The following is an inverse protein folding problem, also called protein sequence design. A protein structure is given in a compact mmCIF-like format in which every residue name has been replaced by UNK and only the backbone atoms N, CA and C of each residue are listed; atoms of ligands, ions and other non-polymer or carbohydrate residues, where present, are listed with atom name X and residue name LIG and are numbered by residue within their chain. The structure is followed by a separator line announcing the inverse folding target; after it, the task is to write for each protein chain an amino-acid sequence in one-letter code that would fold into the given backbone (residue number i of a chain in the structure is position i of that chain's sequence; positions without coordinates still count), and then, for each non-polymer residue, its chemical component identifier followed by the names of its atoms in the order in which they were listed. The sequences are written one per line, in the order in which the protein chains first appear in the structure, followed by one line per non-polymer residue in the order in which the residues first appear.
data_IF_849487633936
#
_entry.id   IF_849487633936
#
_cell.length_a   1.000
_cell.length_b   1.000
_cell.length_c   1.000
_cell.angle_alpha   90.00
_cell.angle_beta   90.00
_cell.angle_gamma   90.00
#
_symmetry.space_group_name_H-M   'P 1'
#
loop_
_entity.id
_entity.type
_entity.pdbx_description
1 polymer ?
#
# COMPACT_ATOMS: atom_id res chain seq x y z
N UNK A 1 -26.37 30.49 40.94
CA UNK A 1 -26.94 30.79 39.43
C UNK A 1 -26.25 31.26 38.43
N UNK A 2 -25.72 32.47 38.35
CA UNK A 2 -24.80 33.55 37.62
C UNK A 2 -23.84 32.72 37.38
N UNK A 3 -23.37 32.03 38.01
CA UNK A 3 -21.23 31.61 38.03
C UNK A 3 -21.95 30.36 37.15
N UNK A 4 -22.74 29.42 37.48
CA UNK A 4 -23.04 28.27 36.35
C UNK A 4 -23.31 28.79 35.16
N UNK A 5 -24.01 29.77 34.91
CA UNK A 5 -24.34 30.58 33.32
C UNK A 5 -22.85 30.89 33.00
N UNK A 6 -22.10 32.02 33.77
CA UNK A 6 -20.94 32.33 33.43
C UNK A 6 -20.07 31.18 32.80
N UNK A 7 -19.45 29.91 33.67
CA UNK A 7 -19.04 28.84 33.20
C UNK A 7 -19.36 28.15 31.78
N UNK A 8 -20.97 27.59 31.61
CA UNK A 8 -21.48 27.52 30.67
C UNK A 8 -21.20 28.73 29.44
N UNK A 9 -21.43 29.52 29.37
CA UNK A 9 -21.45 30.85 28.29
C UNK A 9 -19.51 30.42 27.77
N UNK A 10 -18.54 30.57 29.00
CA UNK A 10 -17.49 30.33 28.50
C UNK A 10 -16.68 28.96 27.72
N UNK A 11 -17.43 28.31 28.42
CA UNK A 11 -17.18 26.45 27.97
C UNK A 11 -17.90 26.91 26.35
N UNK A 12 -19.10 27.51 26.17
CA UNK A 12 -19.38 27.33 24.63
C UNK A 12 -18.70 28.19 23.69
N UNK A 13 -17.90 29.47 24.31
CA UNK A 13 -17.24 30.27 23.59
C UNK A 13 -15.81 29.60 23.15
N UNK A 14 -14.83 28.69 23.81
CA UNK A 14 -13.86 28.03 23.94
C UNK A 14 -14.27 27.05 23.09
N UNK A 15 -15.41 26.20 23.12
CA UNK A 15 -15.83 25.17 22.07
C UNK A 15 -15.91 25.98 20.74
N UNK A 16 -16.95 26.90 20.41
CA UNK A 16 -16.94 27.60 19.03
C UNK A 16 -15.42 28.33 18.40
N UNK A 17 -14.45 28.63 19.38
CA UNK A 17 -13.01 29.24 18.84
C UNK A 17 -12.28 27.96 18.63
N UNK A 18 -12.49 26.45 19.00
CA UNK A 18 -12.04 25.72 19.11
C UNK A 18 -12.32 25.15 17.64
N UNK A 19 -13.78 24.95 17.18
CA UNK A 19 -14.26 24.21 16.14
C UNK A 19 -13.78 25.01 15.07
N UNK A 20 -13.47 26.18 15.11
CA UNK A 20 -13.58 27.59 13.78
C UNK A 20 -11.50 27.11 13.61
N UNK A 21 -10.97 27.14 14.62
CA UNK A 21 -9.20 26.71 14.29
C UNK A 21 -9.07 24.97 13.85
N UNK A 22 -10.35 24.45 14.19
CA UNK A 22 -9.84 23.29 13.09
C UNK A 22 -10.44 22.78 12.05
N UNK A 23 -11.32 23.81 11.84
CA UNK A 23 -11.74 23.53 10.33
C UNK A 23 -11.12 24.51 9.69
N UNK A 24 -10.21 25.76 9.54
CA UNK A 24 -9.15 26.71 9.54
C UNK A 24 -7.93 25.32 8.63
N UNK A 25 -7.86 24.40 10.18
CA UNK A 25 -6.49 23.42 9.99
C UNK A 25 -6.94 22.34 8.85
N UNK A 26 -7.94 21.80 9.08
CA UNK A 26 -8.79 21.25 7.88
C UNK A 26 -8.45 21.69 6.46
N UNK A 27 -9.21 22.72 6.31
CA UNK A 27 -9.33 23.12 4.81
C UNK A 27 -7.69 23.48 4.40
N UNK A 28 -6.55 24.07 5.46
CA UNK A 28 -5.33 24.24 5.10
C UNK A 28 -5.12 22.75 4.90
N UNK A 29 -4.68 22.08 5.47
CA UNK A 29 -4.26 20.20 4.60
C UNK A 29 -4.85 19.76 3.92
N UNK A 30 -6.36 20.23 3.51
CA UNK A 30 -7.15 19.82 2.43
C UNK A 30 -6.45 20.45 1.38
N UNK A 31 -5.86 21.45 1.37
CA UNK A 31 -5.57 22.43 0.20
C UNK A 31 -4.16 21.96 0.28
N UNK A 32 -3.50 21.56 1.05
CA UNK A 32 -2.09 21.19 0.41
C UNK A 32 -1.96 19.87 -0.40
N UNK A 33 -2.50 18.91 0.18
CA UNK A 33 -2.55 17.65 0.12
C UNK A 33 -3.48 17.43 -1.46
N UNK A 34 -4.53 18.29 -1.68
CA UNK A 34 -4.57 18.79 -3.33
C UNK A 34 -4.09 19.20 -4.09
N UNK A 35 -2.91 20.34 -3.44
CA UNK A 35 -2.05 20.47 -4.41
C UNK A 35 -0.88 19.68 -4.56
N UNK A 36 -0.38 18.96 -3.35
CA UNK A 36 0.79 17.73 -3.82
C UNK A 36 -0.24 17.08 -4.53
N UNK A 37 -1.04 16.39 -4.70
CA UNK A 37 -1.98 15.34 -5.59
C UNK A 37 -1.80 15.82 -7.08
N UNK A 38 -1.95 17.20 -7.15
CA UNK A 38 -2.23 17.98 -8.59
C UNK A 38 -0.85 18.18 -9.00
N UNK A 39 0.15 18.46 -8.21
CA UNK A 39 1.84 18.42 -8.84
C UNK A 39 2.43 17.09 -8.93
N UNK A 40 2.37 15.89 -8.54
CA UNK A 40 2.58 14.94 -8.19
C UNK A 40 2.25 13.64 -9.38
N UNK A 41 0.43 14.30 -10.04
CA UNK A 41 0.25 13.80 -11.03
C UNK A 41 0.49 14.36 -12.13
N UNK A 42 0.49 15.75 -12.28
CA UNK A 42 0.89 16.51 -13.58
C UNK A 42 2.23 16.30 -13.30
N UNK A 43 3.52 16.10 -12.55
CA UNK A 43 4.63 16.23 -13.09
C UNK A 43 5.29 14.41 -13.44
N UNK A 44 4.32 13.58 -12.97
CA UNK A 44 4.28 12.11 -13.07
C UNK A 44 3.10 11.71 -14.93
N UNK A 45 2.28 12.79 -15.03
CA UNK A 45 1.92 12.93 -16.22
C UNK A 45 2.91 13.36 -17.33
N UNK A 46 3.37 14.21 -17.00
CA UNK A 46 4.47 15.11 -18.22
C UNK A 46 6.32 14.54 -18.10
N UNK A 47 6.57 13.70 -17.04
CA UNK A 47 7.88 13.49 -17.16
C UNK A 47 7.72 12.09 -16.91
N UNK A 48 8.62 11.19 -17.37
CA UNK A 48 8.43 9.14 -17.99
C UNK A 48 9.33 9.42 -16.85
N UNK A 49 10.43 9.72 -16.59
CA UNK A 49 11.51 9.68 -15.44
C UNK A 49 10.81 9.43 -13.49
N UNK A 50 9.70 10.66 -13.59
CA UNK A 50 8.97 11.06 -12.69
C UNK A 50 8.31 9.75 -12.16
N UNK A 51 7.30 9.85 -13.04
CA UNK A 51 6.24 8.47 -13.45
C UNK A 51 6.89 6.88 -13.10
N UNK A 52 8.20 6.97 -13.63
CA UNK A 52 8.88 5.59 -13.22
C UNK A 52 9.21 5.22 -12.26
N UNK A 53 9.80 6.49 -11.80
CA UNK A 53 10.43 6.56 -10.54
C UNK A 53 9.10 5.85 -9.08
N UNK A 54 8.38 6.92 -9.49
CA UNK A 54 7.65 6.66 -8.41
C UNK A 54 6.74 5.25 -8.54
N UNK A 55 6.56 4.71 -9.82
CA UNK A 55 6.02 3.19 -10.05
C UNK A 55 7.11 2.25 -9.46
N UNK A 56 8.19 2.33 -9.74
CA UNK A 56 9.23 1.20 -9.73
C UNK A 56 9.74 1.28 -7.65
N UNK A 57 9.45 2.77 -7.34
CA UNK A 57 9.91 2.67 -5.97
C UNK A 57 8.75 3.31 -4.91
N UNK A 58 7.71 2.81 -5.17
CA UNK A 58 5.74 2.91 -4.81
C UNK A 58 6.47 2.52 -3.56
N UNK A 59 6.68 1.76 -2.70
CA UNK A 59 6.85 0.85 -1.48
C UNK A 59 7.76 2.35 -0.70
N UNK A 60 8.90 2.46 -1.35
CA UNK A 60 9.62 3.68 -0.55
C UNK A 60 8.88 4.97 -0.51
N UNK A 61 8.45 5.61 -1.78
CA UNK A 61 7.41 6.30 -1.63
C UNK A 61 6.14 6.69 -0.47
N UNK A 62 5.34 5.22 -0.59
CA UNK A 62 4.35 5.24 0.38
C UNK A 62 4.87 5.18 1.68
N UNK A 63 6.10 4.56 2.44
CA UNK A 63 6.81 4.63 3.49
C UNK A 63 6.82 6.26 3.80
N UNK A 64 7.80 7.20 3.20
CA UNK A 64 8.03 8.95 3.50
C UNK A 64 6.46 8.90 3.35
N UNK A 65 5.72 9.25 2.78
CA UNK A 65 4.12 9.26 2.77
C UNK A 65 3.83 9.52 4.37
N UNK A 66 3.51 7.93 4.65
CA UNK A 66 3.07 7.82 5.91
C UNK A 66 4.19 8.07 7.31
N UNK A 67 5.92 8.28 6.77
CA UNK A 67 6.19 8.88 8.09
C UNK A 67 5.73 10.69 8.07
N UNK A 68 5.72 11.45 7.00
CA UNK A 68 5.46 12.48 6.86
C UNK A 68 3.73 12.84 7.53
N UNK A 69 2.80 12.06 7.08
CA UNK A 69 1.95 11.73 8.14
C UNK A 69 1.70 11.84 9.40
N UNK A 70 2.53 10.56 9.95
CA UNK A 70 2.61 10.25 11.61
C UNK A 70 3.65 11.88 11.98
N UNK A 71 4.32 12.40 11.38
CA UNK A 71 4.94 13.51 11.99
C UNK A 71 4.54 14.38 11.74
N UNK A 72 3.54 15.00 10.79
CA UNK A 72 2.23 15.79 11.80
C UNK A 72 0.77 15.74 12.07
N UNK A 73 0.87 14.63 12.83
CA UNK A 73 0.30 13.79 13.80
C UNK A 73 0.60 14.38 14.84
N UNK A 74 2.01 14.43 15.05
CA UNK A 74 2.62 14.42 16.45
C UNK A 74 3.02 16.17 16.64
N UNK A 75 3.06 16.87 15.15
CA UNK A 75 2.85 18.06 15.78
C UNK A 75 1.37 18.26 16.00
N UNK A 76 0.42 18.11 15.28
CA UNK A 76 -0.97 18.15 15.75
C UNK A 76 -1.35 18.21 17.44
N UNK A 77 -0.96 16.96 17.40
CA UNK A 77 -0.97 16.55 18.99
C UNK A 77 -0.20 17.27 20.24
N UNK A 78 1.38 18.09 20.10
CA UNK A 78 1.93 18.75 20.74
C UNK A 78 1.31 19.94 21.32
N UNK A 79 0.21 20.22 20.53
CA UNK A 79 -0.85 21.94 20.85
C UNK A 79 -1.99 21.99 21.75
N UNK A 80 -1.99 20.85 22.70
CA UNK A 80 -2.85 21.37 23.93
C UNK A 80 -4.10 20.60 23.06
N UNK A 81 -4.45 20.45 22.13
CA UNK A 81 -6.03 19.87 21.37
C UNK A 81 -5.47 18.35 21.12
N UNK A 82 -6.05 17.37 22.62
CA UNK A 82 -6.68 15.95 21.99
C UNK A 82 -7.02 16.03 20.48
N UNK A 83 -6.53 16.02 19.24
CA UNK A 83 -6.82 15.49 17.80
C UNK A 83 -6.31 13.98 17.87
N UNK A 84 -7.53 12.93 18.07
CA UNK A 84 -7.40 12.05 17.59
C UNK A 84 -7.19 11.57 16.28
N UNK A 85 -6.09 11.77 15.56
CA UNK A 85 -6.14 11.92 14.02
C UNK A 85 -5.55 10.24 13.64
N UNK A 86 -6.95 9.62 13.67
CA UNK A 86 -6.89 8.00 13.32
C UNK A 86 -6.21 7.69 12.37
N UNK A 87 -5.25 7.44 11.95
CA UNK A 87 -5.20 6.91 10.47
C UNK A 87 -5.66 6.11 10.42
N UNK A 88 -6.88 6.18 8.96
CA UNK A 88 -8.08 5.13 8.90
C UNK A 88 -7.28 5.40 6.99
N UNK A 89 -6.10 3.77 7.29
CA UNK A 89 -6.44 3.48 5.96
C UNK A 89 -7.73 2.99 5.93
N UNK A 90 -8.82 3.32 5.62
CA UNK A 90 -10.34 3.12 5.51
C UNK A 90 -10.49 2.38 4.35
N UNK A 91 -10.25 0.66 4.59
CA UNK A 91 -11.13 -0.12 3.54
C UNK A 91 -12.44 -0.43 3.86
N UNK A 92 -13.36 0.53 4.67
CA UNK A 92 -14.32 0.46 5.30
C UNK A 92 -14.86 1.79 5.66
N UNK A 93 -15.95 2.07 4.57
CA UNK A 93 -16.58 3.55 5.17
C UNK A 93 -17.26 3.03 6.65
N UNK A 94 -16.97 3.88 7.54
CA UNK A 94 -17.80 3.62 8.63
C UNK A 94 -16.88 4.09 9.94
N UNK A 95 -16.74 5.58 10.16
CA UNK A 95 -16.29 6.67 11.10
C UNK A 95 -15.42 8.00 10.63
N UNK A 96 -17.02 8.36 10.14
CA UNK A 96 -16.34 9.89 10.42
C UNK A 96 -16.82 10.65 11.83
N UNK A 97 -15.46 11.27 12.26
CA UNK A 97 -15.85 12.19 12.62
C UNK A 97 -14.45 12.83 13.62
N UNK A 98 -13.16 12.26 13.19
CA UNK A 98 -12.49 13.88 13.75
C UNK A 98 -11.35 13.78 12.58
N UNK A 99 -10.84 15.33 11.95
CA UNK A 99 -10.14 15.62 11.26
C UNK A 99 -9.03 15.33 10.82
N UNK A 100 -8.78 13.78 9.86
CA UNK A 100 -7.95 12.95 9.42
C UNK A 100 -6.86 13.64 8.55
N UNK A 101 -5.97 13.84 8.38
CA UNK A 101 -4.68 13.98 6.97
C UNK A 101 -5.26 12.89 6.24
N UNK A 102 -6.23 13.07 5.01
CA UNK A 102 -6.52 11.55 4.39
C UNK A 102 -5.81 11.83 3.35
N UNK A 103 -5.75 10.75 2.66
CA UNK A 103 -4.35 10.92 1.69
C UNK A 103 -5.55 10.84 0.53
N UNK A 104 -5.33 11.68 -0.11
CA UNK A 104 -5.80 11.85 -1.83
C UNK A 104 -5.16 10.58 -2.90
N UNK A 105 -6.01 9.17 -2.36
CA UNK A 105 -5.53 7.98 -2.58
C UNK A 105 -6.04 7.81 -4.35
N UNK A 106 -6.67 8.72 -5.02
CA UNK A 106 -6.50 8.80 -6.22
C UNK A 106 -5.20 9.35 -7.11
N UNK A 107 -4.27 9.69 -6.09
CA UNK A 107 -3.03 9.25 -7.02
C UNK A 107 -2.17 8.80 -6.81
N UNK A 108 -2.24 7.92 -5.82
CA UNK A 108 -1.36 7.17 -4.91
C UNK A 108 -1.49 5.78 -6.11
N UNK A 109 -2.97 5.05 -5.94
CA UNK A 109 -3.51 4.48 -6.63
C UNK A 109 -2.62 3.72 -8.07
N UNK A 110 -3.01 4.98 -8.54
CA UNK A 110 -2.19 4.67 -10.30
C UNK A 110 -0.47 4.37 -9.92
N UNK A 111 -0.17 4.62 -9.07
CA UNK A 111 1.28 4.28 -8.84
C UNK A 111 1.39 2.35 -8.16
N UNK A 112 0.18 2.95 -7.63
CA UNK A 112 0.28 1.60 -6.39
C UNK A 112 0.06 -0.20 -7.77
N UNK A 113 -0.94 0.60 -8.04
CA UNK A 113 -1.66 -0.72 -9.38
C UNK A 113 -0.27 -0.90 -10.59
N UNK A 114 0.42 -0.16 -10.50
CA UNK A 114 1.78 -0.18 -11.21
C UNK A 114 2.58 -1.43 -10.87
N UNK A 115 2.81 -0.54 -9.45
CA UNK A 115 3.66 -1.29 -8.39
C UNK A 115 3.54 -3.03 -8.92
N UNK A 116 1.95 -3.10 -7.66
CA UNK A 116 1.64 -4.25 -7.97
C UNK A 116 1.31 -5.45 -9.04
N UNK A 117 1.30 -4.63 -10.58
CA UNK A 117 1.06 -5.38 -11.61
C UNK A 117 2.78 -5.92 -12.06
N UNK A 118 3.98 -5.10 -11.68
CA UNK A 118 5.11 -5.63 -11.84
C UNK A 118 5.49 -6.50 -10.68
N UNK A 119 5.05 -6.31 -9.29
CA UNK A 119 5.39 -7.47 -8.85
C UNK A 119 4.79 -8.63 -8.83
N UNK A 120 3.52 -9.09 -9.68
CA UNK A 120 3.14 -10.19 -10.36
C UNK A 120 3.92 -10.75 -11.18
N UNK A 121 4.70 -10.05 -12.15
CA UNK A 121 5.35 -10.64 -13.07
C UNK A 121 6.83 -10.51 -12.74
N UNK A 122 7.47 -10.34 -11.87
CA UNK A 122 8.85 -10.73 -11.07
C UNK A 122 8.45 -11.38 -10.11
N UNK A 123 7.25 -12.28 -9.55
CA UNK A 123 7.18 -13.39 -8.90
C UNK A 123 6.75 -14.77 -9.76
N UNK A 124 5.98 -14.28 -10.81
CA UNK A 124 5.23 -15.22 -12.01
C UNK A 124 6.50 -15.44 -12.89
N UNK A 125 7.11 -14.33 -13.37
CA UNK A 125 7.85 -14.90 -14.71
C UNK A 125 9.42 -16.02 -14.24
N UNK A 126 9.44 -15.59 -13.11
CA UNK A 126 10.68 -16.77 -13.03
C UNK A 126 10.38 -18.39 -12.78
N UNK A 127 9.09 -18.13 -12.79
CA UNK A 127 8.07 -19.78 -12.30
C UNK A 127 8.07 -20.21 -13.62
N UNK A 128 7.53 -19.81 -14.87
CA UNK A 128 6.94 -19.69 -16.29
C UNK A 128 8.36 -20.34 -16.69
N UNK A 129 9.33 -19.12 -16.63
CA UNK A 129 10.76 -19.31 -17.26
C UNK A 129 11.52 -20.38 -17.08
N UNK A 130 11.57 -21.33 -15.94
CA UNK A 130 11.77 -22.26 -14.90
C UNK A 130 11.50 -24.06 -15.84
N UNK A 131 10.27 -23.62 -16.07
CA UNK A 131 9.22 -24.90 -16.34
C UNK A 131 8.85 -24.43 -17.95
N UNK A 132 9.46 -23.85 -18.63
CA UNK A 132 9.63 -23.55 -20.21
C UNK A 132 9.65 -24.56 -21.01
N UNK A 133 11.21 -25.38 -20.51
CA UNK A 133 11.72 -26.92 -21.34
C UNK A 133 11.17 -27.81 -20.14
N UNK A 134 11.83 -29.00 -20.94
CA UNK A 134 11.46 -30.20 -20.56
C UNK A 134 12.24 -30.84 -19.22
N UNK A 135 13.47 -29.63 -18.73
CA UNK A 135 14.13 -29.73 -17.47
C UNK A 135 13.62 -29.49 -16.01
N UNK A 136 13.87 -30.49 -15.27
CA UNK A 136 13.57 -29.58 -13.89
C UNK A 136 14.53 -28.54 -13.49
N UNK A 137 13.70 -27.56 -13.01
CA UNK A 137 14.47 -26.30 -12.14
C UNK A 137 15.35 -26.67 -11.50
N UNK A 138 16.88 -25.56 -11.83
CA UNK A 138 18.18 -25.82 -11.27
C UNK A 138 17.74 -25.20 -9.69
N UNK A 139 19.18 -25.26 -8.55
CA UNK A 139 18.81 -24.63 -7.21
C UNK A 139 18.83 -23.34 -7.60
N UNK A 140 20.01 -23.06 -8.41
CA UNK A 140 19.96 -21.81 -8.70
C UNK A 140 19.07 -20.62 -8.91
N UNK A 141 18.10 -21.35 -10.14
CA UNK A 141 16.83 -20.60 -10.40
C UNK A 141 15.99 -20.58 -9.14
N UNK A 142 15.84 -21.64 -8.13
CA UNK A 142 14.80 -21.83 -7.24
C UNK A 142 15.09 -21.06 -5.95
N UNK A 143 16.69 -20.47 -5.99
CA UNK A 143 17.27 -19.96 -4.96
C UNK A 143 17.20 -18.57 -5.51
N UNK A 144 16.95 -17.98 -6.81
CA UNK A 144 16.87 -16.57 -7.26
C UNK A 144 14.94 -16.11 -6.66
N UNK A 145 14.22 -17.19 -6.90
CA UNK A 145 12.27 -16.72 -6.66
C UNK A 145 12.58 -16.66 -5.84
N UNK A 146 13.34 -17.46 -4.22
CA UNK A 146 13.48 -17.44 -2.84
C UNK A 146 13.69 -16.01 -2.66
N UNK A 147 14.98 -15.54 -3.40
CA UNK A 147 15.14 -14.13 -3.06
C UNK A 147 14.53 -12.90 -3.65
N UNK A 148 13.64 -13.21 -4.70
CA UNK A 148 12.60 -12.26 -5.34
C UNK A 148 11.27 -12.33 -4.15
N UNK A 149 10.94 -13.19 -3.90
CA UNK A 149 9.81 -13.61 -2.90
C UNK A 149 9.87 -12.86 -1.87
N UNK A 150 11.53 -12.93 -1.51
CA UNK A 150 11.94 -12.36 -0.06
C UNK A 150 12.24 -10.79 -0.01
N UNK A 151 12.78 -10.19 -0.88
CA UNK A 151 12.48 -8.66 -1.45
C UNK A 151 11.18 -8.44 -1.66
N UNK A 152 10.53 -8.90 -2.35
CA UNK A 152 9.06 -8.42 -2.65
C UNK A 152 8.39 -8.38 -1.22
N UNK A 153 8.10 -9.07 -0.12
CA UNK A 153 7.81 -9.11 1.26
C UNK A 153 8.56 -8.32 2.20
N UNK A 154 9.52 -8.25 1.88
CA UNK A 154 10.47 -7.44 2.62
C UNK A 154 10.01 -5.70 2.47
N UNK A 155 9.64 -5.03 1.16
CA UNK A 155 9.39 -3.84 0.56
C UNK A 155 8.07 -3.64 1.20
N UNK A 156 7.31 -4.57 0.85
CA UNK A 156 5.83 -4.17 0.70
C UNK A 156 5.46 -4.50 2.49
N UNK A 157 6.03 -4.44 3.86
CA UNK A 157 5.45 -4.34 5.21
C UNK A 157 5.98 -2.87 5.39
N UNK A 158 6.15 -1.87 4.30
CA UNK A 158 5.70 -0.47 5.12
C UNK A 158 3.90 -0.09 5.31
N UNK A 159 3.08 -0.78 4.87
CA UNK A 159 1.62 -1.25 4.80
C UNK A 159 1.05 -2.38 4.92
N UNK A 160 0.45 -2.45 5.70
CA UNK A 160 -0.94 -3.26 5.99
C UNK A 160 -1.46 -4.23 4.78
N UNK A 161 -2.13 -3.32 3.99
CA UNK A 161 -3.00 -3.14 3.06
C UNK A 161 -2.07 -3.59 1.33
N UNK A 162 -0.65 -2.92 1.65
CA UNK A 162 0.01 -3.42 -0.09
C UNK A 162 0.63 -4.75 0.98
N UNK A 163 1.27 -4.73 1.88
CA UNK A 163 1.75 -6.72 2.44
C UNK A 163 0.33 -7.42 2.17
N UNK A 164 -0.09 -7.85 2.76
CA UNK A 164 -1.54 -8.55 2.06
C UNK A 164 -1.76 -9.04 0.63
N UNK A 165 -1.85 -7.71 0.15
CA UNK A 165 -1.74 -8.42 -1.37
C UNK A 165 -0.50 -8.81 -2.20
N UNK A 166 0.65 -7.93 -1.62
CA UNK A 166 2.26 -9.06 -2.38
C UNK A 166 1.81 -10.40 -1.53
N UNK A 167 1.72 -10.62 -0.63
CA UNK A 167 1.65 -11.95 0.29
C UNK A 167 0.31 -12.43 -0.71
N UNK A 168 -0.80 -12.45 -1.21
CA UNK A 168 -1.45 -12.77 -2.19
C UNK A 168 -0.98 -13.67 -3.42
N UNK A 169 0.00 -12.55 -3.78
CA UNK A 169 0.64 -12.80 -5.15
C UNK A 169 1.66 -14.03 -5.15
N UNK A 170 2.54 -13.97 -3.72
CA UNK A 170 3.57 -15.22 -3.41
C UNK A 170 2.65 -16.13 -3.15
N UNK A 171 1.79 -16.14 -2.82
CA UNK A 171 0.75 -17.44 -2.14
C UNK A 171 0.55 -18.30 -4.10
N UNK A 172 -0.14 -16.90 -4.78
CA UNK A 172 -0.01 -17.90 -6.39
C UNK A 172 0.88 -18.29 -7.03
N UNK A 173 2.03 -17.76 -6.63
CA UNK A 173 3.53 -17.80 -7.14
C UNK A 173 4.23 -19.48 -6.52
N UNK A 174 4.01 -19.31 -5.23
CA UNK A 174 4.06 -20.78 -4.50
C UNK A 174 3.47 -21.59 -5.03
N UNK A 175 2.23 -21.48 -5.38
CA UNK A 175 0.91 -22.22 -6.09
C UNK A 175 1.36 -22.90 -7.17
N UNK A 176 1.53 -22.21 -8.09
CA UNK A 176 1.74 -22.01 -9.77
C UNK A 176 3.20 -22.78 -9.78
N UNK A 177 4.32 -22.64 -8.91
CA UNK A 177 5.52 -23.39 -8.91
C UNK A 177 5.09 -24.94 -8.19
N UNK A 178 4.50 -25.32 -7.64
CA UNK A 178 3.83 -26.68 -7.10
C UNK A 178 3.22 -27.71 -8.23
N UNK A 179 2.56 -26.50 -8.82
CA UNK A 179 1.20 -27.28 -9.80
C UNK A 179 2.62 -27.17 -11.10
N UNK A 180 3.23 -26.78 -11.21
CA UNK A 180 4.29 -27.38 -12.16
C UNK A 180 5.09 -28.20 -11.97
N UNK A 181 5.23 -27.94 -10.68
CA UNK A 181 6.40 -29.51 -10.39
C UNK A 181 5.50 -30.92 -10.32
N UNK A 182 4.60 -30.86 -10.06
CA UNK A 182 3.25 -31.90 -10.39
C UNK A 182 3.08 -32.18 -11.81
N UNK A 183 3.10 -31.31 -12.38
CA UNK A 183 2.80 -31.64 -14.14
C UNK A 183 3.77 -31.78 -15.20
N UNK A 184 5.40 -31.99 -14.09
CA UNK A 184 6.70 -32.45 -14.86
C UNK A 184 6.76 -34.27 -14.32
N UNK A 185 6.10 -34.37 -13.53
CA UNK A 185 5.98 -35.72 -12.87
C UNK A 185 4.85 -36.53 -13.84
N UNK A 186 5.55 -37.03 -14.74
CA UNK A 186 5.43 -38.32 -15.89
C UNK A 186 4.24 -39.10 -15.92
N UNK A 187 3.12 -39.07 -15.96
CA UNK A 187 1.70 -39.53 -15.75
C UNK A 187 1.47 -40.25 -16.90
N UNK A 188 2.98 -40.63 -17.80
CA UNK A 188 3.03 -41.72 -18.80
C UNK A 188 3.03 -43.43 -17.99
N UNK A 189 2.57 -43.58 -18.22
CA UNK A 189 1.38 -45.39 -18.11
C UNK A 189 2.10 -45.54 -19.64
N UNK A 190 3.16 -45.81 -20.22
CA UNK A 190 3.76 -46.67 -20.98
C UNK A 190 2.81 -48.27 -20.51
N UNK A 191 1.26 -48.22 -21.12
CA UNK A 191 0.59 -49.30 -21.43
C UNK A 191 1.52 -50.52 -22.06
N UNK A 192 2.30 -51.40 -21.05
CA UNK A 192 3.33 -52.34 -21.70
C UNK A 192 2.10 -53.35 -22.10
N UNK A 193 1.94 -53.00 -23.81
CA UNK A 193 0.99 -53.78 -24.33
C UNK A 193 1.34 -54.85 -24.14
N UNK A 194 0.49 -55.98 -23.91
CA UNK A 194 0.87 -57.31 -23.39
C UNK A 194 0.03 -57.96 -25.10
N UNK A 195 0.99 -58.66 -26.05
CA UNK A 195 0.62 -59.02 -27.04
C UNK A 195 0.59 -60.47 -26.70
N UNK A 196 -0.90 -60.92 -26.19
CA UNK A 196 -0.96 -62.33 -26.20
C UNK A 196 -1.51 -62.76 -27.57
#
# INVERSE_FOLDING_TARGET
MVELLQRVLNRKLTISQQAEKQQLVDKFWQSVTSLLARQLSHEAHNSLFVKQALEGEYPKFLRLYLDLCKRLQALSNQSNGQLEVKMIISTDSTTAETSVFQINREVVVEFENAYLSRSVSRLLDPVHLMFSGETVPSHEEVDSLIRTITSELSVSLVDVSLSRTVARNISKTVRLFCLKCEQMIVTSGEATQVIG
#
